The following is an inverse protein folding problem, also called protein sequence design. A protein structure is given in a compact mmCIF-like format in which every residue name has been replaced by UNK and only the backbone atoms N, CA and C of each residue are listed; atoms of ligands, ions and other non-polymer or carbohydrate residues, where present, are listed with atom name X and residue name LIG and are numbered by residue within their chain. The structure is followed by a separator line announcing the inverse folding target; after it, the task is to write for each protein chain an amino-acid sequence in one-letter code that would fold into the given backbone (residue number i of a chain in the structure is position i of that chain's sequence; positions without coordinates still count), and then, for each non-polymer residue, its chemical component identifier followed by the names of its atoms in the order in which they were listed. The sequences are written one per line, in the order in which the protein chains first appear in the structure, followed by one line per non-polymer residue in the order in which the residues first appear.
data_IF_965813590850
#
_entry.id   IF_965813590850
#
_cell.length_a   1.000
_cell.length_b   1.000
_cell.length_c   1.000
_cell.angle_alpha   90.00
_cell.angle_beta   90.00
_cell.angle_gamma   90.00
#
_symmetry.space_group_name_H-M   'P 1'
#
loop_
_entity.id
_entity.type
_entity.pdbx_description
1 polymer ?
#
# COMPACT_ATOMS: atom_id res chain seq x y z
N UNK A 1 3.81 10.21 12.01
CA UNK A 1 4.47 9.32 11.51
C UNK A 1 4.51 8.57 10.89
N UNK A 2 5.49 8.55 9.94
CA UNK A 2 5.65 7.92 8.56
C UNK A 2 6.60 7.05 8.63
N UNK A 3 6.08 5.98 7.08
CA UNK A 3 6.64 4.80 6.67
C UNK A 3 6.86 4.79 5.03
N UNK A 4 7.59 4.56 4.46
CA UNK A 4 8.10 4.73 3.24
C UNK A 4 8.66 3.16 2.54
N UNK A 5 8.40 2.84 1.71
CA UNK A 5 8.99 1.49 0.71
C UNK A 5 9.22 2.40 -0.60
N UNK A 6 9.64 1.31 -1.48
CA UNK A 6 10.07 1.37 -2.58
C UNK A 6 10.23 0.51 -3.37
N UNK A 7 9.22 0.38 -4.23
CA UNK A 7 8.96 -0.66 -5.06
C UNK A 7 9.81 -0.79 -6.32
N UNK A 8 10.74 -1.87 -6.79
CA UNK A 8 11.33 -1.97 -7.98
C UNK A 8 10.83 -2.10 -8.96
N UNK A 9 10.11 -1.29 -9.91
CA UNK A 9 8.80 -1.84 -10.75
C UNK A 9 8.74 -0.30 -11.70
N UNK A 10 8.50 -0.30 -13.03
CA UNK A 10 8.05 0.55 -13.49
C UNK A 10 6.71 0.99 -14.31
N UNK A 11 6.28 1.44 -13.54
CA UNK A 11 4.90 1.95 -13.54
C UNK A 11 5.05 3.61 -13.28
N UNK A 12 4.21 3.99 -14.93
CA UNK A 12 3.87 5.63 -14.55
C UNK A 12 2.27 5.37 -13.60
N UNK A 13 2.43 6.99 -12.91
CA UNK A 13 0.64 7.28 -12.49
C UNK A 13 -0.19 6.51 -13.42
N UNK A 14 -0.31 6.80 -14.72
CA UNK A 14 -1.75 6.17 -15.44
C UNK A 14 -1.98 4.51 -15.24
N UNK A 15 -0.77 4.06 -15.10
CA UNK A 15 -0.33 2.66 -15.07
C UNK A 15 -1.05 1.84 -13.19
N UNK A 16 -0.41 3.18 -12.14
CA UNK A 16 -0.68 3.09 -10.57
C UNK A 16 -2.17 2.96 -11.14
N UNK A 17 -3.32 3.74 -11.21
CA UNK A 17 -4.52 4.39 -11.31
C UNK A 17 -5.10 3.58 -12.22
N UNK A 18 -4.52 2.77 -12.64
CA UNK A 18 -5.81 1.51 -13.28
C UNK A 18 -5.59 0.32 -13.06
N UNK A 19 -4.30 0.15 -12.34
CA UNK A 19 -4.56 -1.10 -11.83
C UNK A 19 -5.00 -1.66 -10.29
N UNK A 20 -4.63 -0.52 -9.61
CA UNK A 20 -4.74 -0.50 -7.93
C UNK A 20 -6.12 0.12 -8.15
N UNK A 21 -6.98 -0.57 -8.22
CA UNK A 21 -8.61 -0.65 -7.85
C UNK A 21 -8.68 -0.97 -6.38
N UNK A 22 -10.13 -0.42 -5.79
CA UNK A 22 -10.45 -1.02 -4.58
C UNK A 22 -10.88 -2.45 -4.55
N UNK A 23 -10.58 -3.06 -5.45
CA UNK A 23 -11.51 -4.23 -5.58
C UNK A 23 -9.73 -5.31 -5.42
N UNK A 24 -8.78 -4.25 -6.07
CA UNK A 24 -7.70 -5.10 -6.29
C UNK A 24 -6.33 -5.15 -4.93
N UNK A 25 -7.33 -4.17 -3.60
CA UNK A 25 -6.29 -4.22 -2.73
C UNK A 25 -5.77 -5.46 -1.84
N UNK A 26 -6.64 -6.37 -1.61
CA UNK A 26 -5.88 -7.85 -1.45
C UNK A 26 -4.85 -8.24 -1.93
N UNK A 27 -5.04 -8.16 -3.33
CA UNK A 27 -3.97 -8.59 -4.29
C UNK A 27 -2.64 -8.00 -4.11
N UNK A 28 -2.65 -6.67 -3.55
CA UNK A 28 -1.63 -6.12 -3.10
C UNK A 28 -1.05 -6.17 -2.02
N UNK A 29 -1.53 -6.59 -1.27
CA UNK A 29 -1.50 -5.92 0.62
C UNK A 29 -2.39 -6.71 1.23
N UNK A 30 -1.94 -8.10 1.94
CA UNK A 30 -2.02 -8.97 2.37
C UNK A 30 -2.70 -8.37 4.00
N UNK A 31 -3.05 -7.32 4.01
CA UNK A 31 -3.17 -6.36 5.13
C UNK A 31 -4.31 -6.46 5.40
N UNK A 32 -5.33 -6.67 4.25
CA UNK A 32 -6.94 -6.44 3.66
C UNK A 32 -7.47 -7.47 3.21
N UNK A 33 -8.79 -7.64 3.70
CA UNK A 33 -9.76 -8.38 2.66
C UNK A 33 -11.25 -7.72 2.66
N UNK A 34 -11.79 -7.68 1.38
CA UNK A 34 -13.06 -6.73 1.59
C UNK A 34 -14.17 -7.58 1.72
N UNK A 35 -14.68 -6.16 2.44
CA UNK A 35 -16.14 -6.58 2.77
C UNK A 35 -17.27 -6.12 2.10
N UNK A 36 -17.60 -5.12 1.77
CA UNK A 36 -18.26 -4.78 0.48
C UNK A 36 -17.47 -3.30 0.11
N UNK A 37 -17.98 -2.89 -1.55
CA UNK A 37 -17.46 -1.76 -2.18
C UNK A 37 -18.89 -0.91 -2.19
N UNK A 38 -18.74 -0.08 -1.58
CA UNK A 38 -20.02 1.29 -1.97
C UNK A 38 -20.38 1.77 -3.21
N UNK A 39 -18.97 1.81 -3.75
CA UNK A 39 -18.74 2.50 -5.16
C UNK A 39 -17.33 2.45 -5.68
N UNK A 40 -17.26 2.93 -6.43
CA UNK A 40 -15.83 2.79 -7.28
C UNK A 40 -14.51 3.37 -6.59
N UNK A 41 -14.85 4.46 -5.33
CA UNK A 41 -14.08 5.10 -4.69
C UNK A 41 -14.09 4.89 -3.36
N UNK A 42 -14.91 4.17 -2.66
CA UNK A 42 -15.30 3.75 -1.26
C UNK A 42 -15.68 2.30 -1.00
N UNK A 43 -14.59 1.48 0.12
CA UNK A 43 -14.91 0.33 0.34
C UNK A 43 -14.69 -0.21 1.52
N UNK A 44 -15.27 -0.62 2.54
CA UNK A 44 -14.95 -1.87 3.31
C UNK A 44 -14.15 -2.41 3.80
N UNK A 45 -13.18 -2.48 4.38
CA UNK A 45 -11.84 -3.53 4.65
C UNK A 45 -11.95 -4.03 6.10
N UNK A 46 -11.54 -5.26 6.14
CA UNK A 46 -11.58 -6.00 7.04
C UNK A 46 -10.10 -5.89 7.34
N UNK A 47 -8.99 -4.98 8.20
CA UNK A 47 -7.92 -5.18 8.05
C UNK A 47 -7.47 -5.95 9.53
N UNK A 48 -5.80 -5.94 9.61
CA UNK A 48 -5.01 -6.43 10.93
C UNK A 48 -5.54 -5.91 12.09
N UNK A 49 -5.97 -4.26 11.54
CA UNK A 49 -6.72 -3.41 12.86
C UNK A 49 -7.56 -3.23 12.73
N UNK A 50 -8.40 -3.99 12.25
CA UNK A 50 -9.72 -3.99 12.49
C UNK A 50 -10.90 -3.46 10.87
N UNK A 51 -12.37 -3.33 10.97
CA UNK A 51 -12.80 -3.15 10.14
C UNK A 51 -13.04 -1.35 10.15
N UNK A 52 -12.57 -0.90 8.85
CA UNK A 52 -12.42 0.51 8.34
C UNK A 52 -13.19 1.06 6.55
N UNK A 53 -13.21 1.61 6.61
CA UNK A 53 -13.82 2.58 5.58
C UNK A 53 -12.56 2.92 4.68
N UNK A 54 -12.26 2.55 3.62
CA UNK A 54 -11.34 2.74 2.52
C UNK A 54 -11.48 3.88 1.57
N UNK A 55 -10.99 5.03 1.36
CA UNK A 55 -11.88 5.73 0.17
C UNK A 55 -10.21 5.68 -0.56
N UNK A 56 -10.41 5.77 -2.07
CA UNK A 56 -9.02 6.39 -3.33
C UNK A 56 -9.67 7.28 -3.89
N UNK A 57 -8.42 8.19 -3.71
CA UNK A 57 -8.85 9.32 -4.58
C UNK A 57 -7.08 9.28 -5.77
N UNK A 58 -7.51 10.14 -6.91
CA UNK A 58 -6.56 10.05 -7.75
C UNK A 58 -5.69 11.37 -7.35
N UNK A 59 -4.31 11.39 -7.20
CA UNK A 59 -3.77 12.37 -7.02
C UNK A 59 -2.29 12.54 -8.30
N UNK A 60 -1.71 13.50 -8.22
CA UNK A 60 -0.72 13.95 -9.05
C UNK A 60 0.27 12.62 -8.58
N UNK A 61 0.81 11.53 -9.75
CA UNK A 61 1.99 11.11 -9.47
C UNK A 61 1.02 9.65 -9.40
N UNK A 62 -0.10 9.72 -8.95
CA UNK A 62 -0.80 8.50 -8.58
C UNK A 62 -1.99 8.35 -7.77
N UNK A 63 -2.05 7.29 -6.79
CA UNK A 63 -3.31 7.28 -6.28
C UNK A 63 -2.84 7.53 -4.17
N UNK A 64 -4.36 8.06 -3.72
CA UNK A 64 -3.76 8.66 -2.35
C UNK A 64 -5.06 7.31 -1.96
N UNK A 65 -4.85 6.48 -0.54
CA UNK A 65 -6.54 6.23 0.43
C UNK A 65 -6.05 6.74 1.56
N UNK A 66 -7.34 6.66 2.20
CA UNK A 66 -7.46 7.22 3.44
C UNK A 66 -8.53 6.44 3.86
N UNK A 67 -8.13 6.08 4.98
CA UNK A 67 -9.30 5.63 6.09
C UNK A 67 -9.89 6.68 7.01
N UNK A 68 -11.38 6.92 6.64
CA UNK A 68 -12.24 8.26 7.34
C UNK A 68 -12.47 8.05 8.48
N UNK A 69 -12.73 6.79 8.92
CA UNK A 69 -13.01 5.74 9.98
C UNK A 69 -12.36 5.32 11.65
N UNK A 70 -10.84 5.57 10.35
CA UNK A 70 -9.65 5.27 11.62
C UNK A 70 -9.33 6.66 12.63
N UNK A 71 -9.36 6.32 13.70
CA UNK A 71 -9.25 7.09 14.66
C UNK A 71 -7.70 8.05 14.88
N UNK A 72 -6.89 7.06 13.75
CA UNK A 72 -5.11 7.76 13.44
C UNK A 72 -5.16 8.84 12.12
N UNK A 73 -5.88 8.39 11.40
CA UNK A 73 -6.17 8.94 10.22
C UNK A 73 -5.39 8.95 9.85
N UNK A 74 -5.21 7.11 9.32
CA UNK A 74 -4.18 6.89 8.52
C UNK A 74 -4.62 6.61 6.99
N UNK A 75 -3.20 7.19 5.90
CA UNK A 75 -3.60 7.54 4.46
C UNK A 75 -2.49 6.82 4.07
N UNK A 76 -2.00 6.45 2.99
CA UNK A 76 -0.91 6.02 2.11
C UNK A 76 -1.63 6.42 0.91
N UNK A 77 -0.18 6.95 -0.06
CA UNK A 77 -0.01 6.98 -1.51
C UNK A 77 0.76 5.99 -1.90
N UNK A 78 0.40 5.81 -3.30
CA UNK A 78 1.37 5.38 -4.26
C UNK A 78 1.59 5.94 -5.51
N UNK A 79 3.08 6.21 -5.88
CA UNK A 79 2.84 6.94 -6.90
C UNK A 79 4.56 6.85 -7.51
N UNK A 80 4.43 7.64 -8.43
CA UNK A 80 5.97 7.34 -9.18
C UNK A 80 5.30 8.98 -10.59
N UNK A 81 7.04 8.37 -11.21
CA UNK A 81 7.36 9.60 -11.84
C UNK A 81 7.99 11.26 -11.01
N UNK A 82 8.05 10.55 -9.87
CA UNK A 82 8.24 12.11 -8.66
C UNK A 82 9.77 11.73 -8.11
N UNK A 83 10.42 12.94 -8.17
CA UNK A 83 11.52 12.89 -7.36
C UNK A 83 11.89 12.29 -5.87
N UNK A 84 12.98 11.78 -5.76
CA UNK A 84 14.11 11.30 -6.39
C UNK A 84 14.21 10.03 -6.99
N UNK A 85 13.44 9.40 -6.91
CA UNK A 85 12.73 8.24 -7.57
C UNK A 85 12.04 8.08 -8.41
N UNK A 86 12.12 8.97 -9.80
CA UNK A 86 10.86 9.03 -11.06
C UNK A 86 10.63 7.71 -11.81
N UNK A 87 11.92 7.00 -11.79
CA UNK A 87 11.51 5.61 -12.38
C UNK A 87 11.09 4.55 -11.20
N UNK A 88 11.11 4.91 -9.68
CA UNK A 88 10.32 3.60 -8.79
C UNK A 88 9.14 4.23 -8.85
N UNK A 89 8.03 2.92 -7.84
CA UNK A 89 6.61 3.11 -7.29
C UNK A 89 7.07 3.52 -5.94
N UNK A 90 6.65 4.55 -5.25
CA UNK A 90 6.92 5.09 -4.21
C UNK A 90 5.82 4.71 -3.19
N UNK A 91 5.64 4.18 -1.91
CA UNK A 91 4.83 3.18 -0.77
C UNK A 91 4.64 4.31 0.22
N UNK A 92 4.18 5.52 0.64
CA UNK A 92 3.96 6.02 1.68
C UNK A 92 3.03 5.52 1.91
N UNK A 93 3.21 5.75 3.86
CA UNK A 93 1.96 5.86 4.69
C UNK A 93 2.21 6.72 5.97
N UNK A 94 1.19 7.29 6.45
CA UNK A 94 0.86 8.28 7.31
C UNK A 94 0.07 8.16 8.99
N UNK A 95 0.32 8.39 9.94
CA UNK A 95 -0.87 8.96 10.55
C UNK A 95 -0.44 9.04 11.84
N UNK A 96 -1.66 9.89 12.56
CA UNK A 96 -1.14 11.33 13.05
C UNK A 96 -0.78 11.37 14.58
N UNK A 97 -1.09 9.63 14.86
CA UNK A 97 -0.17 9.54 16.68
C UNK A 97 1.05 8.93 16.59
N UNK A 98 1.66 9.83 17.75
CA UNK A 98 3.26 9.81 17.57
C UNK A 98 3.75 8.28 18.88
N UNK A 99 2.62 8.22 19.32
CA UNK A 99 3.13 6.76 20.56
C UNK A 99 2.10 5.56 20.12
N UNK A 100 2.44 4.60 19.92
CA UNK A 100 2.08 3.83 19.60
C UNK A 100 2.62 2.39 20.75
N UNK A 101 1.96 1.68 20.65
CA UNK A 101 2.71 0.31 21.34
C UNK A 101 3.59 -0.22 19.81
N UNK A 102 4.50 -1.35 20.35
CA UNK A 102 5.33 -1.74 19.56
C UNK A 102 5.27 -2.58 18.28
N UNK A 103 4.13 -3.26 19.03
CA UNK A 103 3.47 -4.25 17.94
C UNK A 103 2.66 -3.46 16.50
N UNK A 104 1.83 -2.41 17.34
CA UNK A 104 1.93 -1.24 15.81
C UNK A 104 2.67 -1.14 14.94
N UNK A 105 3.70 -0.24 15.31
CA UNK A 105 4.42 0.04 14.91
C UNK A 105 5.11 -1.27 14.24
N UNK A 106 5.31 -1.82 14.48
CA UNK A 106 5.61 -2.97 13.48
C UNK A 106 4.66 -3.39 12.58
N UNK A 107 3.27 -3.62 12.27
CA UNK A 107 2.60 -3.67 11.82
C UNK A 107 2.40 -2.79 10.98
N UNK A 108 2.54 -1.41 10.51
CA UNK A 108 2.66 -0.44 10.04
C UNK A 108 3.97 -0.32 9.08
N UNK A 109 5.26 -0.78 9.95
CA UNK A 109 6.28 -0.94 9.41
C UNK A 109 6.05 -2.11 8.01
N UNK A 110 5.42 -3.24 8.52
CA UNK A 110 5.07 -4.44 7.26
C UNK A 110 4.16 -4.22 6.40
N UNK A 111 3.35 -3.37 6.43
CA UNK A 111 2.24 -2.74 5.50
C UNK A 111 2.92 -2.06 4.35
N UNK A 112 4.23 -0.95 4.55
CA UNK A 112 4.58 -0.83 3.24
C UNK A 112 5.21 -1.44 2.58
N UNK A 113 6.12 -2.69 3.14
CA UNK A 113 6.49 -3.77 2.66
C UNK A 113 5.90 -4.69 1.97
N UNK A 114 4.24 -5.00 2.57
CA UNK A 114 3.51 -5.93 1.67
C UNK A 114 3.49 -5.40 0.02
N UNK A 115 3.12 -3.94 0.06
CA UNK A 115 2.95 -3.24 -1.28
C UNK A 115 3.77 -3.28 -1.99
N UNK A 116 5.29 -3.13 -1.60
CA UNK A 116 6.18 -3.22 -2.34
C UNK A 116 6.39 -4.42 -2.56
N UNK A 117 6.12 -5.50 -1.78
CA UNK A 117 6.28 -7.22 -2.49
C UNK A 117 5.18 -7.28 -3.45
N UNK A 118 3.91 -6.81 -2.64
CA UNK A 118 3.08 -7.13 -4.29
C UNK A 118 3.08 -6.50 -5.65
N UNK A 119 3.52 -5.09 -5.20
CA UNK A 119 3.48 -4.12 -6.63
C UNK A 119 4.98 -5.00 -7.48
N UNK A 120 5.87 -5.41 -6.62
CA UNK A 120 6.87 -6.52 -8.11
C UNK A 120 6.65 -7.77 -7.88
N UNK A 121 5.75 -8.49 -7.34
CA UNK A 121 5.22 -9.90 -7.95
C UNK A 121 4.46 -9.64 -9.03
N UNK A 122 3.44 -8.64 -8.66
CA UNK A 122 2.35 -8.32 -9.76
C UNK A 122 3.09 -8.11 -11.06
N UNK A 123 4.37 -6.99 -11.10
CA UNK A 123 4.82 -7.16 -11.88
C UNK A 123 5.65 -7.90 -12.67
N UNK A 124 6.33 -9.11 -11.80
CA UNK A 124 6.88 -10.23 -12.71
C UNK A 124 5.84 -11.23 -12.65
N UNK A 125 4.73 -11.12 -12.53
CA UNK A 125 3.52 -12.25 -13.14
C UNK A 125 3.27 -11.76 -14.21
N UNK A 126 3.05 -10.75 -14.67
CA UNK A 126 2.63 -9.89 -15.92
C UNK A 126 3.55 -10.90 -17.20
N UNK A 127 4.81 -11.06 -16.81
CA UNK A 127 6.07 -11.60 -17.61
C UNK A 127 5.81 -13.23 -17.75
N UNK A 128 5.72 -13.61 -16.29
CA UNK A 128 5.52 -15.24 -15.75
C UNK A 128 4.34 -15.55 -15.48
N UNK A 129 2.89 -15.81 -16.48
CA UNK A 129 1.90 -16.32 -16.13
C UNK A 129 1.76 -17.52 -15.23
N UNK A 130 1.15 -18.10 -14.16
CA UNK A 130 0.71 -19.16 -14.24
C UNK A 130 1.24 -19.53 -12.85
N UNK A 131 1.42 -18.77 -11.70
CA UNK A 131 2.32 -18.96 -10.39
C UNK A 131 0.85 -18.43 -9.43
N UNK A 132 0.66 -19.61 -8.68
CA UNK A 132 -0.23 -19.75 -7.68
C UNK A 132 0.24 -19.55 -6.35
N UNK A 133 1.52 -19.51 -6.48
CA UNK A 133 2.54 -19.42 -4.87
C UNK A 133 3.00 -18.15 -4.90
N UNK A 134 2.19 -17.22 -4.04
CA UNK A 134 3.28 -15.97 -3.44
C UNK A 134 4.31 -16.34 -3.03
N UNK A 135 6.02 -16.30 -3.28
CA UNK A 135 6.78 -16.62 -2.64
C UNK A 135 6.98 -15.46 -1.24
N UNK A 136 6.46 -15.71 0.10
CA UNK A 136 6.78 -15.05 0.98
C UNK A 136 7.87 -15.12 2.12
N UNK A 137 8.99 -14.74 0.96
CA UNK A 137 10.22 -14.47 2.21
C UNK A 137 9.73 -12.79 2.52
N UNK A 138 10.37 -12.95 4.04
CA UNK A 138 9.97 -11.82 4.56
C UNK A 138 11.52 -10.99 4.13
N UNK A 139 10.84 -9.90 3.53
CA UNK A 139 12.22 -9.07 3.17
C UNK A 139 13.00 -8.66 5.06
N UNK A 140 14.16 -8.33 4.42
CA UNK A 140 14.65 -7.88 5.54
C UNK A 140 14.74 -6.14 5.57
N UNK A 141 14.58 -5.90 6.83
CA UNK A 141 13.64 -4.44 7.01
C UNK A 141 14.84 -3.30 6.95
N UNK A 142 15.75 -3.80 5.79
CA UNK A 142 16.89 -2.82 6.25
C UNK A 142 16.61 -1.08 5.18
N UNK A 143 15.51 -1.07 4.90
CA UNK A 143 15.22 0.37 3.68
C UNK A 143 14.17 0.78 4.80
N UNK A 144 14.02 0.62 5.55
CA UNK A 144 12.64 1.15 6.00
C UNK A 144 13.08 2.55 6.59
N UNK A 145 12.40 3.56 6.49
CA UNK A 145 12.75 4.79 7.03
C UNK A 145 11.25 5.18 7.80
N UNK A 146 11.61 5.70 8.99
CA UNK A 146 10.46 6.01 9.58
C UNK A 146 10.63 7.61 10.24
N UNK A 147 10.04 8.22 10.39
CA UNK A 147 9.95 9.63 10.86
C UNK A 147 8.77 10.06 11.97
N UNK A 148 8.89 10.51 12.25
CA UNK A 148 8.11 11.04 13.41
C UNK A 148 7.38 12.60 13.46
#
# INVERSE_FOLDING_TARGET
MEFFAIANVNMDPEAIREKITLTALPDYCESFALVDCLDTDSCEVESIWGRFQVTRQEITGGLRFTMPTCPNCFAWTITSGLPPTPDKVVIHSTFNRQEHEQWFIESMAEFVLQWQAGLEEAAGSDIAPGHGTRSRMKPLVVNLKMKD
#
